data_IF_679132106909
#
_entry.id   IF_679132106909
#
_cell.length_a   1.000
_cell.length_b   1.000
_cell.length_c   1.000
_cell.angle_alpha   90.00
_cell.angle_beta   90.00
_cell.angle_gamma   90.00
#
_symmetry.space_group_name_H-M   'P 1'
#
loop_
_entity.id
_entity.type
_entity.pdbx_description
1 polymer ?
#
# COMPACT_ATOMS: atom_id res chain seq x y z
N UNK A 1 -12.39 24.10 -0.07
CA UNK A 1 -13.58 23.45 -0.76
C UNK A 1 -13.65 22.18 -0.65
N UNK A 2 -14.74 21.39 0.13
CA UNK A 2 -14.44 20.19 0.53
C UNK A 2 -15.90 19.33 -1.18
N UNK A 3 -14.97 19.48 -2.48
CA UNK A 3 -16.18 19.34 -2.85
C UNK A 3 -16.16 17.89 -3.23
N UNK A 4 -15.56 16.92 -2.48
CA UNK A 4 -15.70 15.18 -2.77
C UNK A 4 -16.68 15.01 -1.84
N UNK A 5 -17.70 15.85 -1.01
CA UNK A 5 -18.59 15.13 -0.22
C UNK A 5 -20.02 16.07 -0.70
N UNK A 6 -20.98 15.23 -1.06
CA UNK A 6 -21.95 15.39 -0.12
C UNK A 6 -22.64 15.86 1.35
N UNK A 7 -22.99 17.08 1.79
CA UNK A 7 -22.95 17.98 3.21
C UNK A 7 -24.31 18.19 3.39
N UNK A 8 -24.93 17.41 4.26
CA UNK A 8 -26.06 17.10 4.92
C UNK A 8 -26.47 17.37 6.17
N UNK A 9 -27.16 18.56 6.38
CA UNK A 9 -27.65 18.62 7.99
C UNK A 9 -28.76 17.87 8.10
N UNK A 10 -28.32 17.01 9.31
CA UNK A 10 -29.93 16.66 9.77
C UNK A 10 -29.91 16.67 11.55
N UNK A 11 -30.92 15.94 11.81
CA UNK A 11 -31.16 16.39 13.69
C UNK A 11 -31.03 14.78 14.03
N UNK A 12 -29.90 14.37 15.25
CA UNK A 12 -30.57 13.40 15.84
C UNK A 12 -30.96 13.95 17.10
N UNK A 13 -32.31 13.64 17.19
CA UNK A 13 -33.10 14.21 18.50
C UNK A 13 -32.92 16.18 18.29
N UNK A 14 -32.21 16.40 19.54
CA UNK A 14 -32.24 18.01 19.61
C UNK A 14 -30.77 18.40 19.47
N UNK A 15 -29.78 17.66 18.67
CA UNK A 15 -28.68 17.33 18.01
C UNK A 15 -28.79 17.62 16.95
N UNK A 16 -27.94 18.85 16.23
CA UNK A 16 -28.18 18.47 14.83
C UNK A 16 -26.67 18.13 14.51
N UNK A 17 -26.22 17.58 13.80
CA UNK A 17 -25.34 16.13 12.77
C UNK A 17 -24.93 17.36 12.02
N UNK A 18 -24.61 16.93 11.37
CA UNK A 18 -23.64 17.03 9.49
C UNK A 18 -23.53 15.42 9.39
N UNK A 19 -24.23 15.00 8.58
CA UNK A 19 -23.47 13.96 7.53
C UNK A 19 -23.13 14.48 6.64
N UNK A 20 -21.11 13.47 6.10
CA UNK A 20 -20.26 13.60 5.10
C UNK A 20 -20.62 12.82 4.37
N UNK A 21 -21.02 12.17 2.96
CA UNK A 21 -21.46 11.44 2.35
C UNK A 21 -20.00 11.41 1.11
N UNK A 22 -19.57 10.35 0.87
CA UNK A 22 -18.84 10.74 -0.36
C UNK A 22 -19.51 11.23 -1.84
N UNK A 23 -19.16 11.38 -2.34
CA UNK A 23 -20.08 11.97 -3.84
C UNK A 23 -19.74 10.50 -4.89
N UNK A 24 -20.66 10.38 -5.53
CA UNK A 24 -20.63 8.84 -6.40
C UNK A 24 -19.74 9.28 -8.11
N UNK A 25 -19.55 10.17 -7.60
CA UNK A 25 -18.38 10.78 -8.86
C UNK A 25 -16.97 10.97 -7.79
N UNK A 26 -16.28 10.89 -6.77
CA UNK A 26 -15.24 10.81 -5.99
C UNK A 26 -15.30 9.06 -5.78
N UNK A 27 -16.63 8.31 -5.79
CA UNK A 27 -15.84 7.13 -5.39
C UNK A 27 -15.79 6.11 -6.72
N UNK A 28 -16.52 6.55 -7.74
CA UNK A 28 -15.61 6.31 -8.88
C UNK A 28 -14.97 6.47 -9.51
N UNK A 29 -14.01 7.70 -9.50
CA UNK A 29 -12.55 8.11 -9.27
C UNK A 29 -11.76 7.13 -8.40
N UNK A 30 -12.37 7.30 -7.65
CA UNK A 30 -11.34 6.07 -6.09
C UNK A 30 -11.50 5.24 -6.59
N UNK A 31 -12.13 4.06 -6.81
CA UNK A 31 -12.75 3.19 -7.84
C UNK A 31 -11.70 2.63 -9.38
N UNK A 32 -11.46 3.56 -10.31
CA UNK A 32 -10.93 3.38 -10.43
C UNK A 32 -9.30 3.79 -10.94
N UNK A 33 -8.90 4.58 -9.75
CA UNK A 33 -7.30 5.03 -9.22
C UNK A 33 -6.82 3.61 -8.85
N UNK A 34 -7.84 3.03 -7.80
CA UNK A 34 -7.56 1.44 -7.11
C UNK A 34 -7.10 0.32 -8.13
N UNK A 35 -8.22 -0.05 -9.04
CA UNK A 35 -7.99 -0.63 -10.44
C UNK A 35 -6.75 -0.78 -10.91
N UNK A 36 -6.43 0.70 -11.26
CA UNK A 36 -5.00 0.91 -12.33
C UNK A 36 -4.18 0.27 -11.36
N UNK A 37 -4.11 1.05 -10.20
CA UNK A 37 -2.87 0.52 -9.37
C UNK A 37 -2.94 -0.38 -9.02
N UNK A 38 -3.85 -1.55 -8.71
CA UNK A 38 -3.82 -3.17 -8.67
C UNK A 38 -3.30 -3.83 -10.00
N UNK A 39 -3.99 -3.10 -11.17
CA UNK A 39 -3.41 -3.72 -12.71
C UNK A 39 -1.81 -3.62 -12.70
N UNK A 40 -1.04 -2.32 -12.80
CA UNK A 40 0.04 -2.21 -12.61
C UNK A 40 0.76 -3.34 -11.60
N UNK A 41 0.34 -3.33 -10.52
CA UNK A 41 1.35 -4.33 -9.02
C UNK A 41 0.89 -5.71 -9.82
N UNK A 42 0.06 -6.39 -10.42
CA UNK A 42 -0.30 -7.51 -10.50
C UNK A 42 0.59 -8.05 -12.05
N UNK A 43 0.81 -6.78 -13.04
CA UNK A 43 1.52 -6.91 -13.73
C UNK A 43 2.81 -6.84 -13.64
N UNK A 44 3.28 -6.50 -12.83
CA UNK A 44 4.98 -6.25 -12.16
C UNK A 44 5.03 -7.88 -11.67
N UNK A 45 4.68 -8.13 -10.69
CA UNK A 45 4.06 -9.38 -9.95
C UNK A 45 4.42 -10.44 -11.19
N UNK A 46 3.31 -10.76 -12.31
CA UNK A 46 3.53 -11.72 -13.34
C UNK A 46 4.88 -11.12 -14.10
N UNK A 47 5.83 -10.68 -14.53
CA UNK A 47 6.54 -10.70 -14.81
C UNK A 47 7.59 -10.80 -14.05
N UNK A 48 7.84 -10.85 -12.76
CA UNK A 48 8.90 -11.09 -11.55
C UNK A 48 8.70 -13.11 -11.93
N UNK A 49 7.50 -13.46 -12.29
CA UNK A 49 7.15 -15.36 -12.55
C UNK A 49 8.01 -15.69 -13.70
N UNK A 50 8.87 -14.44 -14.33
CA UNK A 50 9.50 -15.04 -15.62
C UNK A 50 9.07 -15.42 -16.86
N UNK A 51 7.58 -15.87 -16.51
CA UNK A 51 6.61 -16.25 -18.03
C UNK A 51 6.78 -14.68 -18.96
N UNK A 52 6.55 -15.93 -20.24
CA UNK A 52 6.76 -15.15 -21.66
C UNK A 52 5.43 -14.88 -21.64
N UNK A 53 5.35 -13.74 -22.07
CA UNK A 53 3.77 -12.92 -22.33
C UNK A 53 2.48 -13.33 -21.79
N UNK A 54 2.62 -12.67 -20.58
CA UNK A 54 1.38 -13.02 -19.73
C UNK A 54 0.22 -11.66 -20.28
N UNK A 55 -1.15 -12.14 -20.04
CA UNK A 55 -2.11 -11.01 -20.38
C UNK A 55 -2.75 -10.35 -19.15
N UNK A 56 -2.61 -9.28 -18.85
CA UNK A 56 -3.53 -8.75 -17.44
C UNK A 56 -4.18 -7.68 -17.76
N UNK A 57 -5.62 -8.44 -17.25
CA UNK A 57 -6.32 -7.12 -18.36
C UNK A 57 -7.74 -6.96 -16.55
N UNK A 58 -8.49 -5.70 -17.11
CA UNK A 58 -9.49 -5.43 -16.37
C UNK A 58 -10.77 -6.09 -16.34
N UNK A 59 -11.33 -6.80 -16.34
CA UNK A 59 -12.30 -7.20 -16.45
C UNK A 59 -13.28 -6.82 -15.39
N UNK A 60 -14.58 -6.10 -16.36
CA UNK A 60 -16.06 -5.27 -15.93
C UNK A 60 -15.31 -4.30 -14.66
N UNK A 61 -16.20 -3.93 -13.39
CA UNK A 61 -15.99 -2.97 -12.77
C UNK A 61 -14.66 -3.00 -12.20
N UNK A 62 -14.73 -4.48 -11.46
CA UNK A 62 -13.80 -4.89 -9.79
C UNK A 62 -13.34 -5.71 -10.23
N UNK A 63 -12.54 -6.17 -11.31
CA UNK A 63 -12.00 -7.78 -11.96
C UNK A 63 -10.82 -8.00 -12.26
N UNK A 64 -9.85 -8.07 -12.30
CA UNK A 64 -8.75 -8.40 -13.21
C UNK A 64 -8.55 -9.68 -13.59
N UNK A 65 -8.53 -9.84 -14.85
CA UNK A 65 -7.74 -11.55 -15.01
C UNK A 65 -6.31 -11.70 -15.74
N UNK A 66 -5.79 -12.44 -15.33
CA UNK A 66 -4.54 -12.73 -15.35
C UNK A 66 -4.47 -14.29 -16.06
N UNK A 67 -3.93 -13.90 -17.48
CA UNK A 67 -3.32 -15.38 -17.97
C UNK A 67 -2.37 -15.72 -18.29
N UNK A 68 -1.35 -16.62 -17.83
CA UNK A 68 -0.32 -17.38 -17.72
C UNK A 68 0.01 -18.53 -18.62
N UNK A 69 0.67 -17.98 -20.07
CA UNK A 69 0.84 -19.54 -20.51
C UNK A 69 1.96 -19.92 -20.39
N UNK A 70 1.83 -21.17 -20.01
CA UNK A 70 3.35 -22.35 -19.72
C UNK A 70 3.53 -21.90 -18.28
N UNK A 71 2.88 -21.32 -17.19
CA UNK A 71 2.83 -21.71 -15.91
C UNK A 71 3.13 -22.71 -15.25
N UNK A 72 4.61 -23.36 -14.90
CA UNK A 72 4.27 -24.83 -14.76
C UNK A 72 3.80 -24.84 -13.03
N UNK A 73 4.29 -23.85 -12.04
CA UNK A 73 3.17 -24.00 -10.94
C UNK A 73 2.70 -22.89 -10.92
N UNK A 74 0.55 -23.37 -10.66
CA UNK A 74 -0.34 -22.31 -10.44
C UNK A 74 -0.54 -22.08 -9.17
N UNK A 75 -0.01 -23.03 -8.15
CA UNK A 75 -0.21 -22.76 -6.78
C UNK A 75 1.14 -21.76 -6.73
N UNK A 76 2.15 -21.51 -6.53
CA UNK A 76 3.52 -21.03 -6.44
C UNK A 76 2.92 -19.24 -7.15
N UNK A 77 2.25 -19.48 -8.43
CA UNK A 77 1.43 -18.25 -9.13
C UNK A 77 0.76 -17.74 -8.70
N UNK A 78 -0.12 -18.28 -7.49
CA UNK A 78 -1.53 -17.81 -7.11
C UNK A 78 -1.01 -17.23 -5.76
N UNK A 79 0.05 -17.85 -5.31
CA UNK A 79 0.76 -17.28 -3.84
C UNK A 79 1.67 -15.92 -4.28
N UNK A 80 2.14 -15.89 -5.26
CA UNK A 80 2.57 -14.41 -5.66
C UNK A 80 1.64 -13.55 -5.82
N UNK A 81 1.11 -13.83 -6.95
CA UNK A 81 -0.24 -12.81 -7.01
C UNK A 81 -0.71 -12.42 -5.81
N UNK A 82 -1.91 -13.27 -5.35
CA UNK A 82 -2.41 -13.44 -4.07
C UNK A 82 -1.96 -12.94 -2.75
N UNK A 83 -0.68 -12.72 -2.92
CA UNK A 83 0.13 -12.39 -1.20
C UNK A 83 0.14 -10.88 -1.55
N UNK A 84 -0.78 -9.87 -0.40
CA UNK A 84 -0.22 -8.59 -0.25
C UNK A 84 0.80 -8.35 0.58
N UNK A 85 2.01 -7.69 -0.39
CA UNK A 85 3.03 -7.33 0.33
C UNK A 85 2.72 -6.01 1.59
N UNK A 86 2.60 -6.31 2.46
CA UNK A 86 2.25 -5.17 3.55
C UNK A 86 3.71 -4.90 3.63
N UNK A 87 3.80 -2.92 3.57
CA UNK A 87 4.43 -2.29 3.80
C UNK A 87 3.76 -1.01 5.04
N UNK A 88 4.56 -1.11 5.80
CA UNK A 88 4.49 -0.46 6.85
C UNK A 88 5.57 0.47 7.68
N UNK A 89 5.50 1.62 7.78
CA UNK A 89 6.42 2.72 8.10
C UNK A 89 6.07 3.28 9.85
N UNK A 90 6.88 2.78 10.75
CA UNK A 90 6.38 2.92 11.95
C UNK A 90 8.14 3.61 12.67
N UNK A 91 8.05 4.18 13.72
CA UNK A 91 9.01 4.63 14.39
C UNK A 91 9.76 3.73 15.02
N UNK A 92 11.12 3.85 14.97
CA UNK A 92 12.37 3.03 15.72
C UNK A 92 12.09 2.96 16.94
N UNK A 93 11.65 2.47 18.01
CA UNK A 93 11.31 2.53 19.64
C UNK A 93 12.93 2.82 20.27
N UNK A 94 12.80 4.19 21.07
CA UNK A 94 13.62 4.15 21.92
C UNK A 94 14.19 3.08 22.89
N UNK A 95 15.54 3.66 23.73
CA UNK A 95 16.13 2.78 25.08
C UNK A 95 14.34 2.57 26.28
N UNK A 96 13.90 3.86 25.93
CA UNK A 96 13.18 4.40 27.20
C UNK A 96 11.72 3.50 26.70
N UNK A 97 11.21 3.68 25.90
CA UNK A 97 9.86 2.82 25.44
C UNK A 97 9.83 1.38 25.57
N UNK A 98 8.28 1.52 26.25
CA UNK A 98 7.45 0.54 27.44
C UNK A 98 7.32 -0.59 26.17
N UNK A 99 7.54 -1.71 26.56
CA UNK A 99 7.26 -3.01 26.15
C UNK A 99 5.60 -3.20 25.60
N UNK A 100 5.00 -2.46 26.35
CA UNK A 100 3.21 -2.18 25.56
C UNK A 100 3.35 -1.27 24.35
N UNK A 101 3.99 -0.50 23.56
CA UNK A 101 4.00 0.49 22.82
C UNK A 101 4.98 -0.05 21.58
N UNK A 102 5.60 -0.92 21.91
CA UNK A 102 6.59 -1.18 21.14
C UNK A 102 6.51 -2.96 20.52
N UNK A 103 6.79 -3.34 19.27
CA UNK A 103 7.02 -4.45 18.37
C UNK A 103 8.18 -4.50 18.02
N UNK A 104 8.47 -6.10 18.34
CA UNK A 104 10.36 -6.78 17.95
C UNK A 104 9.78 -7.41 16.47
N UNK A 105 10.51 -7.15 15.21
CA UNK A 105 10.65 -7.61 13.83
C UNK A 105 12.00 -8.66 13.90
N UNK A 106 12.12 -9.64 13.57
CA UNK A 106 12.88 -10.20 13.20
C UNK A 106 13.45 -9.92 11.63
N UNK A 107 14.64 -9.67 11.49
CA UNK A 107 15.40 -9.88 9.76
C UNK A 107 14.84 -11.34 9.43
N UNK A 108 14.32 -11.30 8.00
CA UNK A 108 14.57 -12.89 7.41
C UNK A 108 16.10 -13.15 7.24
N UNK A 109 16.88 -12.31 6.91
CA UNK A 109 18.48 -12.88 6.50
C UNK A 109 19.12 -13.05 8.21
N UNK A 110 19.43 -13.76 8.28
CA UNK A 110 20.03 -14.43 9.58
C UNK A 110 21.38 -13.22 9.93
N UNK A 111 21.65 -13.13 11.19
CA UNK A 111 22.94 -12.06 11.75
C UNK A 111 22.59 -10.42 11.88
N UNK A 112 21.38 -9.70 11.40
CA UNK A 112 21.17 -9.02 11.72
C UNK A 112 20.02 -8.58 13.22
N UNK A 113 20.56 -7.97 14.09
CA UNK A 113 19.48 -7.84 15.59
C UNK A 113 18.30 -7.50 14.88
N UNK A 114 17.24 -7.89 16.22
CA UNK A 114 15.70 -7.92 15.68
C UNK A 114 15.64 -6.50 16.13
N UNK A 115 14.72 -5.81 15.24
CA UNK A 115 14.12 -4.06 15.05
C UNK A 115 13.33 -3.92 16.26
N UNK A 116 13.54 -2.73 16.96
CA UNK A 116 12.71 -2.67 18.24
C UNK A 116 11.59 -1.50 16.97
N UNK A 117 10.43 -1.62 17.16
CA UNK A 117 10.04 -0.73 16.00
C UNK A 117 8.11 0.16 17.24
N UNK A 118 7.94 1.09 17.31
CA UNK A 118 6.81 1.88 17.86
C UNK A 118 5.67 0.36 16.85
N UNK A 119 4.66 0.65 17.74
CA UNK A 119 3.12 0.05 17.22
C UNK A 119 2.79 1.29 16.28
N UNK A 120 2.88 2.84 16.34
CA UNK A 120 2.51 3.65 15.71
C UNK A 120 2.40 3.27 14.50
N UNK A 121 1.43 3.50 13.81
CA UNK A 121 1.87 3.32 11.97
C UNK A 121 2.02 4.97 11.63
N UNK A 122 2.91 5.21 10.80
CA UNK A 122 2.89 6.44 10.24
C UNK A 122 2.02 6.14 8.91
N UNK A 123 2.89 5.56 7.63
CA UNK A 123 2.24 5.45 7.03
C UNK A 123 2.18 4.14 6.24
N UNK A 124 1.29 3.55 5.59
CA UNK A 124 1.11 2.40 4.54
C UNK A 124 1.60 2.20 3.35
N UNK A 125 1.57 0.99 2.65
CA UNK A 125 1.91 0.96 1.32
C UNK A 125 1.49 1.15 0.40
N UNK A 126 -0.03 1.65 0.70
CA UNK A 126 -1.12 2.46 -0.42
C UNK A 126 -1.01 3.56 -0.69
N UNK A 127 0.05 3.91 0.96
CA UNK A 127 0.63 5.56 0.09
C UNK A 127 1.75 5.68 -0.64
N UNK A 128 2.36 4.57 -1.09
CA UNK A 128 3.09 4.70 -2.39
C UNK A 128 2.89 4.47 -3.72
N UNK A 129 3.22 5.41 -4.45
CA UNK A 129 3.40 5.51 -5.53
C UNK A 129 4.04 5.25 -6.75
N UNK A 130 5.37 5.05 -6.27
CA UNK A 130 6.24 4.27 -6.98
C UNK A 130 7.53 3.62 -5.96
N UNK A 131 7.74 2.59 -6.26
CA UNK A 131 9.05 1.93 -5.93
C UNK A 131 9.77 0.93 -6.82
N UNK A 132 11.63 1.90 -6.78
CA UNK A 132 12.03 1.45 -7.79
C UNK A 132 13.53 1.02 -7.03
N UNK A 133 14.62 0.12 -7.59
CA UNK A 133 15.32 -0.62 -7.04
C UNK A 133 16.90 0.33 -7.78
N UNK A 134 17.62 0.80 -7.05
CA UNK A 134 18.81 1.52 -7.39
C UNK A 134 19.97 1.37 -6.65
N UNK A 135 21.22 2.41 -6.59
CA UNK A 135 22.40 2.35 -5.96
C UNK A 135 22.21 3.38 -5.50
N UNK A 136 22.79 3.46 -4.03
CA UNK A 136 23.37 5.18 -3.39
C UNK A 136 24.92 5.56 -4.01
N UNK A 137 25.13 6.71 -3.33
CA UNK A 137 26.47 7.58 -4.40
C UNK A 137 27.54 6.61 -4.10
N UNK A 138 27.66 5.45 -3.08
CA UNK A 138 28.58 4.39 -2.70
C UNK A 138 28.20 3.16 -3.60
N UNK A 139 27.46 3.24 -4.79
CA UNK A 139 27.31 2.19 -5.26
C UNK A 139 26.63 0.84 -4.39
N UNK A 140 26.13 1.10 -3.38
CA UNK A 140 25.23 0.44 -2.46
C UNK A 140 23.77 0.10 -3.35
N UNK A 141 23.48 -1.02 -3.02
CA UNK A 141 21.56 -1.47 -3.52
C UNK A 141 21.08 -0.81 -2.55
N UNK A 142 19.86 0.11 -3.03
CA UNK A 142 18.74 0.95 -2.23
C UNK A 142 17.35 0.60 -3.10
N UNK A 143 16.72 0.82 -2.18
CA UNK A 143 15.20 1.02 -2.76
C UNK A 143 14.20 2.07 -2.55
N UNK A 144 14.21 3.45 -3.58
CA UNK A 144 13.58 4.87 -3.59
C UNK A 144 12.14 4.29 -3.61
N UNK A 145 11.23 4.98 -2.58
CA UNK A 145 10.02 5.21 -2.52
C UNK A 145 9.79 6.32 -2.76
N UNK A 146 8.62 6.40 -3.41
CA UNK A 146 7.84 7.58 -3.42
C UNK A 146 6.46 7.71 -3.08
N UNK A 147 6.08 8.39 -2.44
CA UNK A 147 4.94 8.30 -1.57
C UNK A 147 3.81 9.22 -2.46
N UNK A 148 2.30 9.49 -2.31
CA UNK A 148 1.47 10.41 -2.82
C UNK A 148 1.55 11.74 -1.61
N UNK A 149 1.09 12.78 -1.86
CA UNK A 149 0.34 13.89 -1.02
C UNK A 149 0.20 13.54 0.21
N UNK A 150 -0.56 12.55 0.36
CA UNK A 150 -1.26 12.27 1.63
C UNK A 150 0.10 11.85 2.82
N UNK A 151 0.23 10.85 1.86
CA UNK A 151 1.57 9.91 2.98
C UNK A 151 2.61 10.70 2.59
N UNK A 152 3.42 11.97 1.99
CA UNK A 152 4.21 12.81 1.93
C UNK A 152 4.02 13.71 3.26
N UNK A 153 2.54 14.63 3.34
CA UNK A 153 2.36 15.07 4.63
C UNK A 153 2.81 14.13 5.77
N UNK A 154 2.14 12.84 6.01
CA UNK A 154 1.60 12.50 7.25
C UNK A 154 3.56 11.66 7.39
N UNK A 155 4.66 11.93 6.85
CA UNK A 155 5.60 11.13 7.04
C UNK A 155 6.64 12.50 7.36
N UNK A 156 6.06 13.99 6.76
CA UNK A 156 7.05 14.82 7.48
C UNK A 156 6.66 15.28 8.77
N UNK A 157 5.03 14.81 9.19
CA UNK A 157 4.81 15.39 10.59
C UNK A 157 5.64 13.95 11.15
N UNK A 158 6.01 12.89 10.78
CA UNK A 158 6.59 12.09 11.56
C UNK A 158 7.65 12.44 12.13
N UNK A 159 8.60 13.25 11.11
CA UNK A 159 10.27 13.24 10.98
C UNK A 159 10.39 14.53 11.19
#
# INVERSE_FOLDING_TARGET
DYTDFDITMTDRGEMPILRLAMTQAKVAEIREYSIKQNLTTVRNRVNELGVAEPLVQRQGANRIVVELPGVQDTAEAKRILGKTANLEFRLGAGPDDTKATTEMFEFREGGRPAAAVERGLIITGDQVTDAKAGFDEHGRPQVNIKLDGHGGDLMSRAT
#
